data_IF_734949660189
#
_entry.id   IF_734949660189
#
_cell.length_a   1.000
_cell.length_b   1.000
_cell.length_c   1.000
_cell.angle_alpha   90.00
_cell.angle_beta   90.00
_cell.angle_gamma   90.00
#
_symmetry.space_group_name_H-M   'P 1'
#
loop_
_entity.id
_entity.type
_entity.pdbx_description
1 polymer ?
#
# COMPACT_ATOMS: atom_id res chain seq x y z
N UNK A 1 12.23 -15.54 7.92
CA UNK A 1 11.21 -14.38 7.20
C UNK A 1 12.36 -13.37 6.83
N UNK A 2 12.19 -12.28 6.26
CA UNK A 2 12.47 -11.01 6.51
C UNK A 2 10.98 -10.22 7.21
N UNK A 3 11.47 -9.29 7.95
CA UNK A 3 10.22 -8.25 8.44
C UNK A 3 10.39 -6.92 8.47
N UNK A 4 9.66 -6.03 8.73
CA UNK A 4 9.56 -4.83 9.23
C UNK A 4 8.75 -4.47 10.19
N UNK A 5 8.95 -3.24 11.12
CA UNK A 5 8.08 -3.23 11.81
C UNK A 5 7.48 -1.49 11.38
N UNK A 6 6.72 -1.18 11.63
CA UNK A 6 6.18 -0.15 11.46
C UNK A 6 5.23 0.47 13.03
N UNK A 7 5.37 1.43 13.29
CA UNK A 7 4.74 2.45 14.66
C UNK A 7 3.76 3.77 14.39
N UNK A 8 3.26 4.11 15.12
CA UNK A 8 2.44 5.15 14.73
C UNK A 8 1.66 5.24 16.01
N UNK A 9 0.68 6.84 16.22
CA UNK A 9 0.13 7.21 17.15
C UNK A 9 -1.64 6.86 16.69
N UNK A 10 -2.36 6.33 17.31
CA UNK A 10 -3.84 6.57 16.71
C UNK A 10 -4.67 7.29 18.64
N UNK A 11 -5.70 7.14 18.06
CA UNK A 11 -6.99 8.05 18.85
C UNK A 11 -7.68 7.02 19.17
N UNK A 12 -7.82 5.84 18.51
CA UNK A 12 -8.82 4.95 18.34
C UNK A 12 -8.56 3.70 19.63
N UNK A 13 -9.46 3.23 19.65
CA UNK A 13 -9.72 2.55 21.02
C UNK A 13 -9.39 1.00 20.62
N UNK A 14 -8.65 0.11 21.14
CA UNK A 14 -8.15 -1.17 21.16
C UNK A 14 -8.91 -1.74 19.78
N UNK A 15 -10.30 -2.01 19.94
CA UNK A 15 -11.19 -2.90 19.53
C UNK A 15 -11.67 -2.10 18.25
N UNK A 16 -11.47 -0.68 18.09
CA UNK A 16 -11.28 -0.01 16.70
C UNK A 16 -10.61 -0.12 16.32
N UNK A 17 -9.29 -0.28 16.32
CA UNK A 17 -7.74 -1.10 16.12
C UNK A 17 -8.19 -2.06 15.15
N UNK A 18 -8.44 -3.31 16.44
CA UNK A 18 -8.57 -4.54 15.73
C UNK A 18 -9.39 -4.96 14.54
N UNK A 19 -10.66 -3.89 14.83
CA UNK A 19 -11.42 -4.02 13.38
C UNK A 19 -11.26 -3.53 12.41
N UNK A 20 -10.40 -2.19 12.17
CA UNK A 20 -9.93 -1.75 10.93
C UNK A 20 -8.72 -2.28 10.57
N UNK A 21 -8.04 -2.95 11.26
CA UNK A 21 -6.60 -3.58 11.01
C UNK A 21 -7.03 -5.21 10.26
N UNK A 22 -8.20 -5.80 10.60
CA UNK A 22 -8.37 -7.05 10.41
C UNK A 22 -8.31 -7.02 8.85
N UNK A 23 -7.85 -7.93 7.67
CA UNK A 23 -6.64 -8.65 8.46
C UNK A 23 -5.70 -8.29 7.69
N UNK A 24 -4.31 -9.12 8.61
CA UNK A 24 -3.25 -8.69 8.01
C UNK A 24 -3.21 -8.70 6.61
N UNK A 25 -2.20 -7.84 4.94
CA UNK A 25 -2.37 -8.16 4.00
C UNK A 25 -1.38 -9.26 3.81
N UNK A 26 -0.39 -9.81 4.87
CA UNK A 26 0.26 -10.84 4.35
C UNK A 26 -0.06 -12.22 4.84
N UNK A 27 -1.64 -12.34 5.14
CA UNK A 27 -2.10 -13.48 5.29
C UNK A 27 -3.58 -13.75 4.58
N UNK A 28 -3.72 -12.49 3.66
CA UNK A 28 -4.50 -12.58 2.76
C UNK A 28 -4.35 -11.95 1.63
N UNK A 29 -3.74 -10.93 1.10
CA UNK A 29 -3.28 -9.79 0.17
C UNK A 29 -3.47 -8.64 0.00
N UNK A 30 -3.42 -8.03 -0.83
CA UNK A 30 -3.39 -6.51 -1.26
C UNK A 30 -4.25 -6.39 -2.79
N UNK A 31 -4.96 -5.36 -2.46
CA UNK A 31 -6.12 -4.62 -1.48
C UNK A 31 -6.53 -5.71 -1.22
N UNK A 32 -6.97 -5.09 0.31
CA UNK A 32 -7.38 -6.10 1.41
C UNK A 32 -8.86 -6.83 0.66
N UNK A 33 -9.90 -5.62 0.24
CA UNK A 33 -11.01 -5.96 -0.31
C UNK A 33 -11.15 -7.23 -1.57
N UNK A 34 -10.31 -6.94 -2.21
CA UNK A 34 -9.94 -7.44 -3.42
C UNK A 34 -9.23 -8.63 -3.01
N UNK A 35 -8.36 -9.29 -2.59
CA UNK A 35 -8.05 -10.42 -2.07
C UNK A 35 -8.87 -11.10 -1.58
N UNK A 36 -9.92 -10.76 -0.32
CA UNK A 36 -10.79 -11.50 0.02
C UNK A 36 -12.18 -12.01 -1.00
N UNK A 37 -11.92 -11.24 -2.00
CA UNK A 37 -12.77 -11.43 -3.68
C UNK A 37 -12.36 -12.90 -3.86
N UNK A 38 -10.84 -12.33 -4.04
CA UNK A 38 -9.71 -13.72 -5.14
C UNK A 38 -9.35 -14.70 -4.14
N UNK A 39 -9.94 -14.64 -3.25
CA UNK A 39 -9.79 -15.74 -1.63
C UNK A 39 -11.09 -16.78 -1.71
N UNK A 40 -12.50 -15.96 -1.72
CA UNK A 40 -13.61 -16.56 -1.94
C UNK A 40 -13.43 -17.22 -3.46
N UNK A 41 -13.29 -16.82 -4.21
CA UNK A 41 -13.12 -17.65 -5.63
C UNK A 41 -12.43 -18.51 -5.79
N UNK A 42 -10.99 -18.82 -4.82
CA UNK A 42 -10.39 -19.52 -5.06
C UNK A 42 -9.94 -20.88 -4.05
N UNK A 43 -11.19 -20.58 -2.91
CA UNK A 43 -10.59 -21.38 -1.71
C UNK A 43 -12.42 -21.82 -1.68
N UNK A 44 -12.69 -23.22 -1.59
CA UNK A 44 -13.87 -24.05 -1.87
C UNK A 44 -14.10 -24.18 0.08
N UNK A 45 -13.20 -24.24 1.05
CA UNK A 45 -13.72 -23.66 2.21
C UNK A 45 -13.49 -23.02 3.28
N UNK A 46 -14.34 -22.68 3.78
CA UNK A 46 -13.72 -21.68 5.39
C UNK A 46 -12.65 -21.98 5.66
N UNK A 47 -11.84 -20.73 5.84
CA UNK A 47 -10.70 -20.66 6.83
C UNK A 47 -10.87 -20.42 8.52
N UNK A 48 -11.70 -20.43 8.88
CA UNK A 48 -11.83 -20.47 10.35
C UNK A 48 -11.14 -19.81 10.74
N UNK A 49 -10.06 -20.01 11.91
CA UNK A 49 -9.20 -19.40 12.61
C UNK A 49 -8.26 -19.11 12.17
N UNK A 50 -7.79 -19.64 10.75
CA UNK A 50 -6.29 -19.37 9.76
C UNK A 50 -6.42 -17.95 9.39
N UNK A 51 -5.11 -17.23 9.25
CA UNK A 51 -4.96 -15.43 8.96
C UNK A 51 -5.95 -14.85 10.28
N UNK A 52 -6.23 -15.40 11.43
CA UNK A 52 -7.37 -14.45 12.24
C UNK A 52 -6.55 -13.96 13.04
N UNK A 53 -7.18 -12.84 14.30
CA UNK A 53 -6.02 -12.42 15.30
C UNK A 53 -6.27 -13.79 16.50
N UNK A 54 -5.75 -13.79 17.19
CA UNK A 54 -6.09 -14.28 18.71
C UNK A 54 -5.49 -12.66 19.65
N UNK A 55 -6.27 -12.28 20.52
CA UNK A 55 -6.36 -10.91 20.96
C UNK A 55 -6.30 -11.43 22.72
N UNK A 56 -5.06 -10.38 23.02
CA UNK A 56 -5.30 -10.46 24.65
C UNK A 56 -5.22 -8.62 24.71
N UNK A 57 -6.82 -8.22 25.33
CA UNK A 57 -7.21 -6.62 25.50
C UNK A 57 -7.22 -6.43 26.77
N UNK A 58 -7.01 -5.31 27.00
CA UNK A 58 -7.19 -4.62 28.34
C UNK A 58 -6.60 -3.32 28.44
N UNK A 59 -6.23 -3.10 29.93
CA UNK A 59 -5.08 -1.99 30.48
C UNK A 59 -3.78 -2.65 30.68
N UNK A 60 -3.18 -1.27 30.69
CA UNK A 60 -1.29 -1.71 31.43
C UNK A 60 -1.31 -1.16 32.70
N UNK A 61 0.20 -1.48 33.25
CA UNK A 61 0.12 -1.10 34.33
C UNK A 61 -0.18 0.41 34.90
N UNK A 62 -0.59 1.42 34.04
CA UNK A 62 -0.58 2.59 34.14
C UNK A 62 -1.92 3.36 33.78
N UNK A 63 -2.58 2.23 32.97
CA UNK A 63 -4.10 2.10 32.87
C UNK A 63 -4.37 2.53 31.66
N UNK A 64 -3.42 2.41 30.84
CA UNK A 64 -3.75 3.11 29.52
C UNK A 64 -4.44 1.53 28.51
N UNK A 65 -4.85 1.87 27.65
CA UNK A 65 -5.61 0.75 26.31
C UNK A 65 -4.36 -0.14 25.94
N UNK A 66 -4.70 -1.63 26.31
CA UNK A 66 -3.34 -2.74 25.63
C UNK A 66 -3.69 -3.24 25.03
N UNK A 67 -3.46 -3.31 24.29
CA UNK A 67 -4.04 -4.83 23.31
C UNK A 67 -2.59 -5.57 22.43
N UNK A 68 -1.97 -6.92 22.46
CA UNK A 68 -1.33 -8.06 21.94
C UNK A 68 -2.20 -8.63 21.34
N UNK A 69 -1.80 -9.01 19.99
CA UNK A 69 -2.72 -9.42 18.90
C UNK A 69 -2.03 -10.51 18.03
N UNK A 70 -1.41 -11.37 18.25
CA UNK A 70 -0.62 -12.19 16.88
C UNK A 70 -1.82 -12.71 15.92
N UNK A 71 -1.17 -12.80 15.04
CA UNK A 71 -1.55 -13.75 13.44
C UNK A 71 -1.95 -14.99 14.02
N UNK A 72 -3.41 -15.64 13.38
CA UNK A 72 -3.07 -16.99 13.97
C UNK A 72 -2.76 -17.45 12.19
N UNK A 73 -1.41 -17.62 12.25
CA UNK A 73 -0.81 -19.07 11.38
C UNK A 73 0.19 -19.78 12.10
N UNK A 74 0.40 -20.73 11.85
CA UNK A 74 1.40 -21.79 12.01
C UNK A 74 1.15 -22.41 13.37
N UNK A 75 -0.49 -22.16 13.35
CA UNK A 75 -1.79 -23.23 14.45
C UNK A 75 -2.51 -24.20 14.06
N UNK A 76 -2.36 -25.32 14.95
CA UNK A 76 -3.55 -26.19 14.95
C UNK A 76 -4.88 -26.36 15.35
N UNK A 77 -6.18 -26.20 15.00
CA UNK A 77 -7.63 -26.14 15.41
C UNK A 77 -7.49 -27.98 16.08
N UNK A 78 -7.88 -28.10 17.12
CA UNK A 78 -8.16 -29.47 17.62
C UNK A 78 -9.32 -29.27 18.05
N UNK A 79 -10.53 -30.58 17.23
CA UNK A 79 -11.81 -30.58 18.20
C UNK A 79 -11.70 -31.92 19.42
N UNK A 80 -12.93 -31.36 19.16
CA UNK A 80 -13.13 -32.56 21.15
C UNK A 80 -12.65 -34.14 20.06
N UNK A 81 -12.74 -34.45 19.04
CA UNK A 81 -12.89 -35.75 18.55
C UNK A 81 -11.12 -36.50 18.40
N UNK A 82 -10.34 -34.92 18.42
CA UNK A 82 -9.20 -35.21 18.27
C UNK A 82 -8.50 -35.06 16.90
N UNK A 83 -9.61 -34.66 16.48
CA UNK A 83 -9.11 -34.61 14.53
C UNK A 83 -8.51 -32.85 14.85
N UNK A 84 -7.47 -32.94 14.17
CA UNK A 84 -6.52 -31.72 13.65
C UNK A 84 -6.41 -31.09 12.28
N UNK A 85 -6.94 -29.58 12.58
CA UNK A 85 -7.04 -28.79 10.86
C UNK A 85 -5.91 -27.82 11.19
N UNK A 86 -4.74 -27.80 9.97
CA UNK A 86 -3.62 -27.31 10.04
C UNK A 86 -3.67 -26.32 8.50
N UNK A 87 -3.53 -25.27 8.79
CA UNK A 87 -3.67 -24.41 7.10
C UNK A 87 -2.64 -23.83 7.06
N UNK A 88 -1.83 -23.68 6.03
CA UNK A 88 -0.68 -22.88 5.35
C UNK A 88 -0.72 -22.36 3.95
N UNK A 89 -0.43 -21.01 4.07
CA UNK A 89 -0.45 -20.42 2.47
C UNK A 89 1.22 -19.93 2.28
N UNK A 90 1.44 -19.61 0.89
CA UNK A 90 2.53 -18.19 0.34
C UNK A 90 1.76 -16.66 0.24
N UNK A 91 2.79 -16.11 0.24
CA UNK A 91 2.46 -14.77 -0.64
C UNK A 91 2.55 -15.00 -2.14
N UNK A 92 1.21 -15.11 -2.92
CA UNK A 92 1.89 -15.19 -4.26
C UNK A 92 1.86 -13.74 -5.11
N UNK A 93 3.12 -13.54 -5.93
CA UNK A 93 3.36 -12.36 -6.12
C UNK A 93 3.40 -12.41 -7.97
N UNK A 94 3.71 -11.89 -8.45
CA UNK A 94 4.04 -11.68 -10.01
C UNK A 94 4.67 -12.94 -10.50
N UNK A 95 5.89 -12.84 -10.41
CA UNK A 95 7.07 -14.20 -10.26
C UNK A 95 7.07 -15.36 -9.55
N UNK A 96 6.11 -15.71 -8.64
CA UNK A 96 6.06 -16.63 -7.92
C UNK A 96 6.01 -18.18 -8.96
N UNK A 97 6.86 -19.19 -8.43
CA UNK A 97 6.91 -19.90 -9.17
C UNK A 97 6.21 -21.33 -8.26
N UNK A 98 5.08 -21.91 -8.91
CA UNK A 98 4.39 -22.84 -8.25
C UNK A 98 5.10 -23.78 -7.42
N UNK A 99 6.21 -24.29 -7.95
CA UNK A 99 6.86 -25.58 -7.09
C UNK A 99 7.47 -25.09 -5.69
N UNK A 100 8.36 -23.81 -5.92
CA UNK A 100 9.18 -22.94 -4.60
C UNK A 100 7.67 -22.36 -3.96
N UNK A 101 6.37 -22.25 -3.94
CA UNK A 101 5.78 -21.56 -3.24
C UNK A 101 5.03 -23.00 -2.54
N UNK A 102 5.06 -24.40 -3.24
CA UNK A 102 4.62 -25.84 -2.49
C UNK A 102 5.58 -25.62 -1.31
N UNK A 103 6.95 -25.34 -1.51
CA UNK A 103 8.15 -25.64 -0.74
C UNK A 103 8.03 -24.94 0.43
N UNK A 104 7.95 -23.38 0.28
CA UNK A 104 7.86 -22.69 1.54
C UNK A 104 6.28 -23.35 1.85
N UNK A 105 5.24 -23.89 1.93
CA UNK A 105 4.29 -24.10 2.31
C UNK A 105 4.76 -25.12 3.22
N UNK A 106 5.61 -26.33 2.98
CA UNK A 106 6.17 -27.38 3.40
C UNK A 106 6.90 -26.57 4.48
N UNK A 107 7.77 -26.05 4.39
CA UNK A 107 8.91 -25.29 5.28
C UNK A 107 7.91 -24.71 6.13
N UNK A 108 6.94 -23.81 5.90
CA UNK A 108 6.20 -23.08 7.17
C UNK A 108 5.53 -24.38 7.77
N UNK A 109 5.13 -25.40 7.00
CA UNK A 109 4.69 -26.36 8.22
C UNK A 109 5.45 -27.00 9.41
N UNK A 110 6.76 -27.37 8.98
CA UNK A 110 7.49 -28.32 9.43
C UNK A 110 7.48 -28.00 10.69
N UNK A 111 7.41 -27.01 11.51
CA UNK A 111 7.60 -26.56 13.14
C UNK A 111 6.60 -27.09 13.92
N UNK A 112 5.52 -26.98 12.98
CA UNK A 112 4.26 -27.90 13.85
C UNK A 112 4.29 -29.30 14.05
N UNK A 113 4.07 -29.87 12.38
CA UNK A 113 4.18 -31.09 12.20
C UNK A 113 5.58 -31.66 13.24
N UNK A 114 6.96 -31.32 13.12
CA UNK A 114 7.73 -31.44 13.86
C UNK A 114 7.33 -31.75 15.56
N UNK A 115 6.54 -30.79 15.92
CA UNK A 115 6.26 -31.15 17.31
C UNK A 115 4.89 -31.77 18.21
N UNK A 116 4.17 -32.43 16.86
CA UNK A 116 3.56 -33.43 16.63
C UNK A 116 3.68 -34.92 16.84
N UNK A 117 5.04 -34.89 15.75
CA UNK A 117 5.47 -35.94 15.26
C UNK A 117 6.73 -36.46 16.36
N UNK A 118 7.38 -35.32 17.00
CA UNK A 118 8.66 -35.21 17.66
C UNK A 118 8.68 -36.29 19.16
N UNK A 119 9.01 -37.31 18.51
CA UNK A 119 9.57 -38.54 19.97
C UNK A 119 10.94 -38.11 20.28
N UNK A 120 11.53 -36.77 20.52
CA UNK A 120 12.65 -36.46 21.35
C UNK A 120 13.23 -35.21 20.81
N UNK A 121 14.36 -35.05 21.19
CA UNK A 121 15.13 -33.74 21.10
C UNK A 121 15.62 -33.78 19.81
N UNK A 122 15.29 -32.25 18.91
CA UNK A 122 16.13 -32.19 17.40
C UNK A 122 17.46 -31.49 17.76
N UNK A 123 18.16 -32.42 16.94
CA UNK A 123 19.18 -31.25 17.54
C UNK A 123 18.97 -30.08 17.06
N UNK A 124 19.85 -28.95 17.41
CA UNK A 124 20.07 -27.59 16.70
C UNK A 124 20.53 -27.46 15.52
N UNK A 125 19.95 -27.10 14.63
CA UNK A 125 20.35 -26.81 13.28
C UNK A 125 21.54 -26.09 13.03
N UNK A 126 22.85 -26.39 12.77
CA UNK A 126 23.68 -25.40 13.33
C UNK A 126 24.03 -24.58 12.00
N UNK A 127 22.99 -24.97 11.05
CA UNK A 127 23.09 -24.31 9.62
C UNK A 127 22.56 -23.06 9.81
N UNK A 128 21.71 -22.91 10.88
CA UNK A 128 20.83 -21.33 11.33
C UNK A 128 21.74 -21.00 12.22
N UNK A 129 22.65 -21.21 13.40
CA UNK A 129 23.18 -20.35 13.86
C UNK A 129 24.25 -20.00 12.98
N UNK A 130 24.70 -20.70 12.11
CA UNK A 130 26.00 -20.32 11.01
C UNK A 130 25.22 -19.10 10.03
N UNK A 131 24.54 -19.29 9.31
CA UNK A 131 23.48 -17.78 8.92
C UNK A 131 23.27 -16.57 9.33
N UNK A 132 22.57 -17.02 10.76
CA UNK A 132 22.58 -15.72 11.52
C UNK A 132 23.73 -15.03 11.99
N UNK A 133 24.84 -15.52 11.94
CA UNK A 133 26.32 -14.94 12.56
C UNK A 133 27.21 -14.68 11.25
N UNK A 134 26.56 -15.20 9.72
CA UNK A 134 27.07 -14.63 8.96
C UNK A 134 27.26 -13.25 8.34
N UNK A 135 28.73 -12.99 8.43
CA UNK A 135 28.85 -11.33 7.79
C UNK A 135 27.88 -11.20 6.59
N UNK A 136 28.01 -12.27 5.72
CA UNK A 136 27.76 -11.80 4.07
C UNK A 136 25.80 -11.99 4.02
N UNK A 137 25.65 -12.65 4.84
CA UNK A 137 24.06 -12.90 5.04
C UNK A 137 23.37 -11.48 5.85
N UNK A 138 24.08 -11.25 7.13
CA UNK A 138 23.59 -9.47 7.47
C UNK A 138 23.73 -8.70 6.64
N UNK A 139 25.38 -8.63 5.67
CA UNK A 139 25.24 -7.50 4.78
C UNK A 139 24.41 -7.47 4.17
N UNK A 140 24.14 -8.69 3.11
CA UNK A 140 22.80 -8.95 2.13
C UNK A 140 21.66 -8.37 2.54
N UNK A 141 21.16 -8.81 4.12
CA UNK A 141 19.80 -8.22 4.51
C UNK A 141 19.70 -6.63 4.66
N UNK A 142 21.17 -6.07 4.93
CA UNK A 142 21.13 -4.66 5.05
C UNK A 142 21.12 -3.63 3.66
N UNK A 143 21.72 -4.74 2.87
CA UNK A 143 21.88 -3.95 1.33
C UNK A 143 20.59 -3.66 1.06
N UNK A 144 19.55 -4.87 0.96
CA UNK A 144 18.19 -4.38 0.79
C UNK A 144 17.46 -3.42 1.42
N UNK A 145 17.52 -2.99 2.44
CA UNK A 145 17.04 -1.66 3.48
C UNK A 145 18.03 -0.60 2.60
N UNK A 146 18.76 -0.37 2.18
CA UNK A 146 19.35 0.66 1.36
C UNK A 146 18.72 1.09 0.19
N UNK A 147 17.42 0.54 -0.43
CA UNK A 147 16.86 0.84 -1.32
C UNK A 147 15.32 1.28 -1.29
N UNK A 148 15.04 1.16 0.32
CA UNK A 148 13.88 1.19 1.07
C UNK A 148 13.19 2.76 1.28
N UNK A 149 11.86 3.30 1.35
CA UNK A 149 11.64 4.20 1.70
C UNK A 149 12.40 4.53 3.43
N UNK A 150 13.04 5.92 3.65
CA UNK A 150 13.79 6.61 4.39
C UNK A 150 12.77 6.60 5.64
N UNK A 151 11.65 7.13 5.24
CA UNK A 151 10.61 7.55 5.91
C UNK A 151 10.02 6.08 6.66
N UNK A 152 9.54 5.36 6.51
CA UNK A 152 9.11 3.60 6.92
C UNK A 152 10.30 3.48 7.78
N UNK A 153 10.96 3.67 7.52
CA UNK A 153 12.49 3.04 8.04
C UNK A 153 13.49 3.15 9.63
N UNK A 154 12.76 4.97 9.90
CA UNK A 154 13.04 5.16 10.79
C UNK A 154 12.17 5.42 11.81
N UNK A 155 12.28 5.76 13.18
CA UNK A 155 11.04 5.91 14.37
C UNK A 155 10.50 7.42 13.90
N UNK A 156 9.65 6.95 13.82
CA UNK A 156 8.73 8.67 13.16
C UNK A 156 8.15 9.20 14.03
N UNK A 157 8.64 8.89 15.72
CA UNK A 157 7.81 9.81 16.69
C UNK A 157 9.41 10.92 17.10
N UNK A 158 10.33 10.91 16.51
CA UNK A 158 11.32 11.75 17.14
C UNK A 158 11.76 12.37 15.88
N UNK A 159 11.48 12.56 14.69
CA UNK A 159 11.61 13.43 14.07
C UNK A 159 10.01 14.03 13.52
N UNK A 160 10.45 15.59 13.72
CA UNK A 160 9.54 16.45 13.11
C UNK A 160 9.65 16.91 11.69
N UNK A 161 8.20 16.15 10.71
CA UNK A 161 8.15 16.48 9.91
C UNK A 161 7.02 17.60 9.35
N UNK A 162 6.95 18.45 10.20
CA UNK A 162 5.84 19.14 10.13
C UNK A 162 6.40 20.69 8.46
N UNK A 163 5.49 20.86 7.79
CA UNK A 163 5.55 22.03 6.87
C UNK A 163 5.12 22.90 7.08
N UNK A 164 5.60 24.13 7.12
CA UNK A 164 4.77 25.43 7.93
C UNK A 164 3.62 25.68 6.77
N UNK A 165 3.64 25.52 5.56
CA UNK A 165 3.07 25.46 4.29
C UNK A 165 2.08 24.74 4.17
N UNK A 166 1.41 23.66 5.35
CA UNK A 166 0.65 22.36 4.72
C UNK A 166 0.00 22.74 6.13
N UNK A 167 0.50 23.10 6.71
CA UNK A 167 0.32 23.16 8.35
C UNK A 167 -1.51 23.37 8.55
N UNK A 168 -2.12 22.69 9.09
CA UNK A 168 -3.74 22.92 8.99
C UNK A 168 -4.49 22.94 8.15
N UNK A 169 -3.44 22.44 7.18
CA UNK A 169 -4.41 22.42 5.69
C UNK A 169 -5.42 20.93 5.20
N UNK A 170 -6.39 21.34 5.21
CA UNK A 170 -7.35 20.05 4.98
C UNK A 170 -7.13 19.47 3.78
N UNK A 171 -7.13 17.93 3.76
CA UNK A 171 -7.09 17.21 2.81
C UNK A 171 -8.04 15.96 2.44
N UNK A 172 -8.97 15.76 1.68
CA UNK A 172 -10.08 14.77 1.56
C UNK A 172 -9.09 13.16 0.83
N UNK A 173 -9.15 12.49 0.94
CA UNK A 173 -8.84 11.25 0.51
C UNK A 173 -9.72 10.37 -0.02
N UNK A 174 -10.26 10.13 -1.29
CA UNK A 174 -10.93 9.23 -1.70
C UNK A 174 -10.40 7.79 -2.00
N UNK A 175 -10.72 6.99 -1.11
CA UNK A 175 -10.18 5.77 -1.25
C UNK A 175 -11.10 4.88 -2.39
N UNK A 176 -10.54 4.15 -3.39
CA UNK A 176 -10.69 3.46 -4.10
C UNK A 176 -10.65 1.99 -3.97
N UNK A 177 -11.14 1.40 -2.77
CA UNK A 177 -10.59 0.02 -2.30
C UNK A 177 -9.03 -0.44 -1.85
N UNK A 178 -8.05 0.59 -1.62
CA UNK A 178 -6.84 0.27 -1.11
C UNK A 178 -6.57 1.22 -0.56
N UNK A 179 -5.70 0.39 0.71
CA UNK A 179 -5.43 0.80 1.90
C UNK A 179 -3.77 1.53 1.93
N UNK A 180 -3.55 1.52 0.64
CA UNK A 180 -2.23 2.68 0.71
C UNK A 180 -2.34 4.11 0.59
N UNK A 181 -4.21 4.41 0.86
CA UNK A 181 -4.28 5.62 1.14
C UNK A 181 -4.44 6.01 2.42
N UNK A 182 -4.16 4.90 3.40
CA UNK A 182 -4.15 5.22 5.08
C UNK A 182 -2.16 5.36 5.11
N UNK A 183 -1.44 4.76 4.26
CA UNK A 183 -0.02 5.03 3.89
C UNK A 183 0.48 6.62 3.86
N UNK A 184 -0.65 7.04 2.78
CA UNK A 184 -0.27 8.11 2.03
C UNK A 184 -0.75 9.62 3.64
N UNK A 185 -2.05 9.20 4.17
CA UNK A 185 -2.53 10.09 4.68
C UNK A 185 -1.84 9.93 6.58
N UNK A 186 -0.74 8.96 5.97
CA UNK A 186 -0.05 8.89 7.65
C UNK A 186 1.21 9.60 7.16
N UNK A 187 1.67 9.84 6.25
CA UNK A 187 2.90 10.96 5.80
C UNK A 187 2.10 12.46 5.98
N UNK A 188 1.21 12.82 5.79
CA UNK A 188 0.19 13.89 5.10
C UNK A 188 0.16 14.59 6.58
N UNK A 189 -0.44 13.78 7.14
CA UNK A 189 -0.44 14.06 9.09
C UNK A 189 1.04 14.41 9.40
N UNK A 190 1.85 13.79 8.66
CA UNK A 190 3.08 14.37 9.78
C UNK A 190 3.50 15.01 8.89
N UNK A 191 3.52 15.64 7.93
CA UNK A 191 3.85 16.91 7.84
C UNK A 191 2.43 18.19 7.85
N UNK A 192 2.00 17.97 9.22
CA UNK A 192 0.84 18.91 9.84
C UNK A 192 -0.65 18.75 8.87
N UNK A 193 -0.47 18.30 8.30
CA UNK A 193 -2.22 18.57 7.47
C UNK A 193 -3.14 17.61 8.38
N UNK A 194 -4.25 18.15 8.27
CA UNK A 194 -5.77 17.65 8.59
C UNK A 194 -6.10 16.94 7.33
N UNK A 195 -6.24 14.99 7.55
CA UNK A 195 -6.64 14.44 6.99
C UNK A 195 -8.11 13.41 7.32
N UNK A 196 -8.94 13.67 5.93
CA UNK A 196 -10.27 12.89 6.16
C UNK A 196 -9.50 11.75 4.88
N UNK A 197 -10.21 10.45 5.51
CA UNK A 197 -9.98 9.60 4.57
C UNK A 197 -11.75 9.09 3.99
N UNK A 198 -12.36 9.09 3.07
CA UNK A 198 -13.89 9.37 2.53
C UNK A 198 -13.83 7.45 1.73
N UNK A 199 -14.70 6.66 1.67
CA UNK A 199 -14.90 5.84 0.94
C UNK A 199 -15.22 6.08 -0.37
N UNK A 200 -15.09 5.73 -1.45
CA UNK A 200 -15.62 5.99 -2.80
C UNK A 200 -17.05 5.68 -2.57
N UNK A 201 -17.81 4.11 -2.28
CA UNK A 201 -19.36 4.32 -2.09
C UNK A 201 -19.93 4.93 -1.73
N UNK A 202 -19.62 5.85 -0.57
CA UNK A 202 -19.71 7.02 0.10
C UNK A 202 -19.54 7.96 -0.39
N UNK A 203 -18.88 8.52 -1.47
CA UNK A 203 -18.57 9.98 -1.93
C UNK A 203 -19.54 10.50 -2.92
N UNK A 204 -20.94 11.25 -3.19
CA UNK A 204 -20.71 11.57 -3.71
C UNK A 204 -20.66 12.73 -4.79
N UNK A 205 -20.50 12.57 -6.10
CA UNK A 205 -20.22 12.92 -6.97
C UNK A 205 -20.32 14.98 -7.20
N UNK A 206 -21.80 14.94 -7.29
CA UNK A 206 -22.51 16.19 -6.50
C UNK A 206 -21.86 16.39 -5.72
N UNK A 207 -21.77 16.43 -4.27
CA UNK A 207 -21.36 16.87 -3.38
C UNK A 207 -19.97 16.85 -2.35
N UNK A 208 -18.73 16.53 -3.39
CA UNK A 208 -17.46 16.24 -3.48
C UNK A 208 -17.09 17.27 -1.94
N UNK A 209 -16.57 16.86 -0.97
CA UNK A 209 -16.05 18.25 0.41
C UNK A 209 -15.22 18.87 -0.49
N UNK A 210 -15.97 19.91 0.52
CA UNK A 210 -14.41 21.15 0.56
C UNK A 210 -13.33 21.32 1.07
N UNK A 211 -12.60 21.36 0.76
CA UNK A 211 -10.92 20.97 0.97
C UNK A 211 -10.38 21.93 0.46
N UNK A 212 -8.53 21.94 1.17
CA UNK A 212 -7.64 23.24 0.44
C UNK A 212 -7.15 22.14 -0.86
N UNK A 213 -6.87 20.87 -0.81
CA UNK A 213 -7.16 19.61 -2.16
C UNK A 213 -7.46 18.07 -1.92
N UNK A 214 -7.93 17.47 -2.79
CA UNK A 214 -8.42 16.51 -2.84
C UNK A 214 -7.37 15.74 -3.52
N UNK A 215 -7.43 14.28 -2.95
CA UNK A 215 -6.68 12.86 -3.15
C UNK A 215 -7.73 12.01 -3.92
N UNK A 216 -7.46 11.53 -5.62
CA UNK A 216 -8.08 10.66 -6.04
C UNK A 216 -7.08 9.42 -5.64
N UNK A 217 -7.68 8.63 -4.76
CA UNK A 217 -6.47 7.61 -4.11
C UNK A 217 -6.43 6.03 -5.58
N UNK A 218 -5.83 5.70 -4.99
CA UNK A 218 -5.38 4.13 -5.87
C UNK A 218 -6.33 3.24 -5.65
N UNK A 219 -6.43 2.32 -6.23
CA UNK A 219 -7.29 1.03 -6.56
C UNK A 219 -7.14 -0.09 -7.48
N UNK A 220 -7.39 -1.19 -7.05
CA UNK A 220 -7.88 -2.00 -7.83
C UNK A 220 -8.91 -1.76 -8.92
N UNK A 221 -8.88 -2.07 -10.52
CA UNK A 221 -9.73 -1.75 -11.54
C UNK A 221 -8.90 -1.98 -13.00
N UNK A 222 -9.86 -2.06 -13.84
CA UNK A 222 -9.83 -1.40 -15.64
C UNK A 222 -9.63 -0.17 -15.64
N UNK A 223 -8.66 0.91 -15.91
CA UNK A 223 -9.45 2.07 -15.86
C UNK A 223 -9.83 2.45 -17.35
N UNK A 224 -9.78 1.04 -18.25
CA UNK A 224 -10.96 1.29 -19.15
C UNK A 224 -12.69 1.36 -19.55
N UNK A 225 -12.59 0.37 -18.21
CA UNK A 225 -14.05 -0.53 -18.22
C UNK A 225 -15.50 0.58 -17.66
N UNK A 226 -16.29 0.35 -18.06
CA UNK A 226 -17.25 0.81 -17.56
C UNK A 226 -18.03 0.11 -16.32
N UNK A 227 -17.32 -0.15 -15.21
CA UNK A 227 -18.34 -0.69 -14.17
C UNK A 227 -18.81 0.58 -13.26
N UNK A 228 -19.60 0.39 -12.50
CA UNK A 228 -20.28 1.30 -11.61
C UNK A 228 -19.08 2.37 -10.89
N UNK A 229 -18.11 1.24 -10.34
CA UNK A 229 -16.60 2.14 -9.66
C UNK A 229 -16.07 3.26 -10.13
N UNK A 230 -15.58 2.48 -11.81
CA UNK A 230 -14.80 2.97 -12.78
C UNK A 230 -15.81 4.38 -13.24
N UNK A 231 -16.73 4.46 -13.65
CA UNK A 231 -17.78 5.45 -14.20
C UNK A 231 -17.90 6.63 -13.07
N UNK A 232 -17.72 6.15 -11.64
CA UNK A 232 -17.73 7.01 -10.43
C UNK A 232 -16.50 8.17 -10.25
N UNK A 233 -15.49 6.98 -10.45
CA UNK A 233 -14.44 7.88 -10.61
C UNK A 233 -13.85 8.70 -11.69
N UNK A 234 -13.82 8.70 -13.14
CA UNK A 234 -14.83 9.30 -14.40
C UNK A 234 -14.81 10.68 -13.33
N UNK A 235 -16.21 10.43 -13.40
CA UNK A 235 -17.40 11.41 -12.91
C UNK A 235 -16.41 12.35 -12.26
N UNK A 236 -15.88 11.71 -10.70
CA UNK A 236 -15.41 12.69 -9.73
C UNK A 236 -14.13 13.50 -10.67
N UNK A 237 -13.15 13.24 -11.37
CA UNK A 237 -12.44 13.34 -11.81
C UNK A 237 -12.66 14.73 -12.89
N UNK A 238 -13.41 14.40 -13.94
CA UNK A 238 -14.09 15.34 -14.80
C UNK A 238 -15.09 16.85 -13.80
N UNK A 239 -15.08 16.52 -12.83
CA UNK A 239 -15.75 17.37 -12.17
C UNK A 239 -14.88 18.16 -11.50
N UNK A 240 -13.74 17.60 -10.71
CA UNK A 240 -12.85 17.97 -10.46
C UNK A 240 -11.81 18.94 -11.59
N UNK A 241 -11.96 18.73 -12.37
CA UNK A 241 -11.31 19.45 -13.57
C UNK A 241 -12.11 20.45 -14.12
N UNK A 242 -13.76 20.45 -13.98
CA UNK A 242 -14.55 21.20 -14.38
C UNK A 242 -14.50 22.86 -13.76
N UNK A 243 -14.31 22.05 -12.51
CA UNK A 243 -14.34 23.28 -11.36
C UNK A 243 -12.56 23.44 -10.84
N UNK A 244 -11.97 23.66 -11.47
CA UNK A 244 -10.58 24.08 -11.46
C UNK A 244 -10.09 23.73 -9.52
N UNK A 245 -10.58 22.58 -9.38
CA UNK A 245 -10.32 22.20 -7.96
C UNK A 245 -8.73 21.63 -7.91
N UNK A 246 -8.07 22.12 -6.28
CA UNK A 246 -6.39 21.38 -6.44
C UNK A 246 -6.93 20.08 -6.06
N UNK A 247 -5.62 19.25 -7.09
CA UNK A 247 -6.22 18.02 -6.51
C UNK A 247 -4.93 17.24 -7.14
N UNK A 248 -4.15 15.58 -6.89
CA UNK A 248 -3.85 15.17 -6.30
C UNK A 248 -4.43 13.21 -7.02
N UNK A 249 -3.62 13.09 -7.90
CA UNK A 249 -4.57 11.53 -8.77
C UNK A 249 -3.42 10.93 -8.73
N UNK A 250 -3.40 9.50 -8.07
CA UNK A 250 -2.48 8.32 -7.86
C UNK A 250 -2.90 7.05 -8.27
N UNK A 251 -1.90 6.80 -9.01
CA UNK A 251 -2.26 5.30 -9.37
C UNK A 251 -3.63 5.15 -10.53
N UNK A 252 -4.82 4.46 -10.29
CA UNK A 252 -5.58 4.28 -10.73
C UNK A 252 -6.56 5.92 -10.57
N UNK A 253 -6.23 6.41 -10.42
CA UNK A 253 -6.90 7.64 -9.88
C UNK A 253 -5.98 8.86 -11.13
N UNK A 254 -4.65 8.29 -11.51
CA UNK A 254 -3.55 9.29 -12.24
C UNK A 254 -4.07 8.25 -13.74
N UNK A 255 -4.54 6.76 -13.74
CA UNK A 255 -4.93 6.38 -15.10
C UNK A 255 -6.27 7.41 -15.55
N UNK A 256 -6.84 7.13 -14.92
CA UNK A 256 -8.75 7.91 -15.59
C UNK A 256 -8.32 9.46 -15.45
N UNK A 257 -7.47 10.11 -14.65
CA UNK A 257 -7.01 11.67 -15.39
C UNK A 257 -6.39 11.97 -16.13
N UNK A 258 -5.46 10.74 -16.93
CA UNK A 258 -4.79 10.66 -18.00
C UNK A 258 -5.70 10.21 -18.58
N UNK A 259 -6.39 9.77 -18.99
CA UNK A 259 -7.86 8.74 -19.83
C UNK A 259 -8.41 10.20 -20.00
N UNK A 260 -8.96 11.01 -19.59
CA UNK A 260 -9.65 12.60 -19.27
C UNK A 260 -9.41 13.60 -20.19
N UNK A 261 -7.50 13.39 -19.95
CA UNK A 261 -7.11 13.87 -20.78
C UNK A 261 -6.79 13.46 -22.19
N UNK A 262 -7.15 12.45 -22.45
CA UNK A 262 -7.37 12.30 -24.16
C UNK A 262 -6.26 10.70 -24.03
N UNK A 263 -5.80 10.63 -23.22
CA UNK A 263 -4.21 10.05 -23.16
C UNK A 263 -4.67 8.34 -23.57
N UNK A 264 -3.75 7.85 -24.12
CA UNK A 264 -3.99 6.17 -24.45
C UNK A 264 -3.54 5.69 -23.07
N UNK A 265 -4.62 5.09 -22.61
CA UNK A 265 -4.66 3.49 -21.81
C UNK A 265 -3.84 2.53 -22.00
N UNK A 266 -2.87 1.49 -21.89
CA UNK A 266 -2.39 0.36 -22.38
C UNK A 266 -1.85 -0.63 -21.44
N UNK A 267 -2.92 -1.83 -21.41
CA UNK A 267 -2.17 -2.70 -20.66
C UNK A 267 -1.08 -3.15 -20.88
N UNK A 268 0.11 -3.36 -19.71
CA UNK A 268 1.23 -3.79 -20.02
C UNK A 268 1.65 -5.01 -20.55
N UNK A 269 2.34 -5.65 -20.85
CA UNK A 269 3.06 -6.97 -21.54
C UNK A 269 3.05 -7.67 -19.51
N UNK A 270 4.00 -6.48 -19.03
CA UNK A 270 4.88 -7.26 -17.85
C UNK A 270 3.93 -6.50 -16.83
N UNK A 271 3.08 -6.62 -16.30
CA UNK A 271 2.72 -5.62 -15.19
C UNK A 271 3.97 -5.32 -14.23
N UNK A 272 3.67 -3.74 -13.29
CA UNK A 272 4.57 -3.57 -12.61
C UNK A 272 4.26 -3.59 -10.87
N UNK A 273 4.07 -4.68 -10.50
CA UNK A 273 3.37 -5.33 -9.32
C UNK A 273 4.49 -5.38 -8.29
N UNK A 274 4.48 -4.04 -7.52
CA UNK A 274 5.49 -3.91 -6.39
C UNK A 274 7.21 -4.30 -6.71
N UNK A 275 7.38 -3.07 -7.91
CA UNK A 275 8.55 -2.68 -8.34
C UNK A 275 8.90 -1.63 -8.66
N UNK A 276 10.21 -1.58 -7.74
CA UNK A 276 10.93 0.00 -7.77
C UNK A 276 11.94 0.23 -9.01
N UNK A 277 11.43 1.42 -9.56
CA UNK A 277 12.54 1.70 -10.58
C UNK A 277 12.89 2.95 -10.56
N UNK A 278 13.85 3.35 -10.99
CA UNK A 278 14.22 5.46 -11.45
C UNK A 278 13.89 5.67 -12.87
N UNK A 279 13.12 6.57 -12.18
CA UNK A 279 12.36 7.46 -12.91
C UNK A 279 12.98 9.19 -13.49
N UNK A 280 12.84 9.60 -14.72
CA UNK A 280 12.85 11.18 -14.87
C UNK A 280 11.36 11.61 -14.32
N UNK A 281 11.41 12.47 -12.92
CA UNK A 281 10.53 13.30 -12.56
C UNK A 281 10.74 14.71 -12.88
N UNK A 282 9.90 15.41 -13.93
CA UNK A 282 10.44 16.88 -13.63
C UNK A 282 11.87 17.14 -14.07
N UNK A 283 12.56 16.45 -14.82
CA UNK A 283 13.68 16.90 -14.94
C UNK A 283 14.87 16.01 -14.01
N UNK A 284 14.08 16.04 -12.45
CA UNK A 284 15.28 14.97 -11.51
C UNK A 284 15.10 13.54 -11.23
N UNK A 285 15.94 12.71 -11.53
CA UNK A 285 16.11 11.23 -11.07
C UNK A 285 15.79 10.85 -9.66
N UNK A 286 14.45 10.05 -9.65
CA UNK A 286 13.99 9.53 -8.64
C UNK A 286 13.32 8.42 -8.63
N UNK A 287 14.31 7.14 -8.23
CA UNK A 287 13.68 6.41 -7.53
C UNK A 287 12.23 6.12 -6.30
N UNK A 288 10.90 5.63 -7.48
CA UNK A 288 9.71 5.13 -6.71
C UNK A 288 9.06 4.16 -7.16
N UNK A 289 8.11 3.27 -6.26
CA UNK A 289 7.39 2.32 -6.55
C UNK A 289 5.92 2.51 -6.95
N UNK A 290 6.03 1.02 -8.01
CA UNK A 290 5.33 0.78 -8.89
C UNK A 290 4.11 -0.51 -8.58
N UNK A 291 2.66 -0.27 -8.45
CA UNK A 291 2.05 -1.07 -8.18
C UNK A 291 0.74 -1.14 -9.29
N UNK A 292 0.82 -1.10 -10.59
CA UNK A 292 -0.01 -1.23 -11.87
C UNK A 292 0.38 -2.13 -13.06
N UNK A 293 -0.99 -2.48 -13.78
CA UNK A 293 -0.50 -3.40 -14.88
C UNK A 293 -1.18 -2.63 -16.14
N UNK A 294 -1.68 -1.20 -15.73
CA UNK A 294 -1.92 -0.25 -16.90
C UNK A 294 -1.17 0.89 -16.83
N UNK A 295 -0.80 1.26 -17.94
CA UNK A 295 -0.24 2.89 -18.13
C UNK A 295 -0.76 4.03 -19.09
N UNK A 296 -0.83 4.93 -18.65
CA UNK A 296 -0.99 6.02 -19.77
C UNK A 296 0.39 5.93 -20.67
N UNK A 297 0.08 6.94 -21.98
CA UNK A 297 1.36 7.12 -22.61
C UNK A 297 1.24 7.98 -23.38
N UNK A 298 2.37 8.86 -23.66
CA UNK A 298 2.34 10.58 -24.33
C UNK A 298 2.03 10.15 -25.84
N UNK A 299 1.28 10.80 -26.13
CA UNK A 299 0.58 10.85 -27.82
C UNK A 299 0.54 12.10 -28.12
N UNK A 300 1.42 12.97 -27.93
CA UNK A 300 1.76 14.61 -28.01
C UNK A 300 1.51 15.72 -26.78
N UNK A 301 2.00 16.69 -27.02
CA UNK A 301 2.15 17.62 -25.48
C UNK A 301 0.43 17.96 -25.17
N UNK A 302 -0.42 18.06 -24.22
CA UNK A 302 -1.39 18.78 -23.93
C UNK A 302 -1.41 19.89 -22.87
N UNK A 303 -1.92 20.90 -23.59
CA UNK A 303 -1.94 22.46 -23.56
C UNK A 303 -2.34 22.08 -21.86
N UNK A 304 -1.03 23.14 -21.02
CA UNK A 304 -1.08 23.77 -19.77
C UNK A 304 -0.95 22.55 -18.78
N UNK A 305 -0.22 21.02 -19.46
CA UNK A 305 0.12 19.95 -18.96
C UNK A 305 1.58 19.69 -19.11
N UNK A 306 2.84 19.41 -18.32
CA UNK A 306 3.74 18.78 -18.42
C UNK A 306 3.62 17.74 -17.71
N UNK A 307 3.95 16.76 -18.59
CA UNK A 307 4.48 15.38 -18.89
C UNK A 307 5.38 14.88 -18.52
N UNK A 308 5.57 13.55 -17.88
CA UNK A 308 6.76 13.27 -16.85
C UNK A 308 6.86 11.76 -17.63
N UNK A 309 7.65 11.66 -18.41
CA UNK A 309 7.42 10.31 -19.22
C UNK A 309 9.11 9.64 -19.38
N UNK A 310 8.85 8.35 -19.29
CA UNK A 310 10.35 7.29 -19.18
C UNK A 310 10.52 6.99 -21.09
N UNK A 311 11.60 6.50 -21.17
CA UNK A 311 12.11 6.05 -22.47
C UNK A 311 11.08 4.84 -23.16
N UNK A 312 10.11 5.75 -24.46
CA UNK A 312 9.00 4.33 -24.77
C UNK A 312 7.53 5.56 -24.67
N UNK A 313 7.55 6.86 -23.80
CA UNK A 313 6.26 7.55 -23.63
C UNK A 313 5.77 7.18 -22.79
N UNK A 314 6.11 6.35 -21.77
CA UNK A 314 5.00 5.97 -20.53
C UNK A 314 5.50 6.95 -19.40
N UNK A 315 3.92 7.43 -19.22
CA UNK A 315 3.87 8.39 -18.29
C UNK A 315 3.87 8.07 -16.94
N UNK A 316 5.07 8.79 -15.98
CA UNK A 316 5.08 8.39 -14.66
C UNK A 316 4.46 9.06 -13.81
N UNK A 317 4.38 10.52 -14.40
CA UNK A 317 3.45 11.87 -13.65
C UNK A 317 3.15 12.75 -14.91
N UNK A 318 1.84 13.57 -14.34
CA UNK A 318 1.43 14.71 -14.89
C UNK A 318 1.39 15.68 -13.89
N UNK A 319 1.33 16.93 -14.55
CA UNK A 319 1.07 18.55 -13.61
C UNK A 319 0.28 19.73 -14.41
N UNK A 320 0.11 20.15 -13.84
CA UNK A 320 -1.04 21.37 -13.89
C UNK A 320 -0.82 22.48 -12.91
N UNK A 321 -1.65 23.63 -13.04
CA UNK A 321 -1.50 24.30 -11.68
C UNK A 321 -2.96 24.37 -11.24
N UNK A 322 -4.01 22.66 -11.24
CA UNK A 322 -4.55 22.42 -10.62
C UNK A 322 -4.50 20.94 -9.86
N UNK A 323 -3.83 20.26 -10.71
CA UNK A 323 -3.61 19.26 -10.51
C UNK A 323 -2.17 18.72 -10.73
N UNK A 324 -1.71 17.23 -9.94
CA UNK A 324 -0.67 16.03 -10.08
C UNK A 324 -1.38 14.62 -10.14
N UNK A 325 -0.36 14.48 -11.20
CA UNK A 325 -1.71 13.00 -11.27
C UNK A 325 0.28 11.97 -11.35
N UNK A 326 0.39 10.95 -10.20
CA UNK A 326 1.32 10.29 -10.23
C UNK A 326 1.18 9.01 -10.43
N UNK A 327 1.79 7.82 -11.79
CA UNK A 327 1.82 6.14 -11.29
C UNK A 327 1.98 5.59 -10.56
N UNK A 328 3.22 6.04 -10.11
CA UNK A 328 3.92 5.50 -8.51
C UNK A 328 3.12 5.82 -7.52
N UNK A 329 3.45 4.65 -6.57
CA UNK A 329 3.17 5.23 -5.18
C UNK A 329 3.80 6.14 -4.37
N UNK A 330 3.78 7.31 -4.29
CA UNK A 330 5.31 8.07 -3.29
C UNK A 330 5.06 7.55 -1.89
N UNK A 331 3.80 7.21 -1.24
CA UNK A 331 3.50 6.61 -0.19
C UNK A 331 4.17 5.41 0.23
N UNK A 332 4.77 4.58 -0.94
CA UNK A 332 5.38 2.65 -0.79
C UNK A 332 6.17 3.02 -0.19
N UNK A 333 6.45 1.90 0.88
CA UNK A 333 7.98 1.50 0.95
C UNK A 333 9.01 1.49 0.52
N UNK A 334 8.77 0.95 -1.12
CA UNK A 334 9.51 0.74 -2.30
C UNK A 334 10.04 2.48 -2.99
N UNK A 335 9.56 2.92 -2.34
CA UNK A 335 9.46 4.71 -2.65
C UNK A 335 10.48 5.11 -2.08
N UNK A 336 11.50 5.23 -2.33
CA UNK A 336 13.51 5.42 -1.37
C UNK A 336 13.04 7.64 -1.56
N UNK A 337 12.56 7.98 -2.91
CA UNK A 337 12.73 9.28 -2.63
C UNK A 337 10.91 10.08 -2.46
N UNK A 338 10.23 8.58 -2.23
CA UNK A 338 8.55 9.22 -2.31
C UNK A 338 8.10 10.37 -1.06
N UNK A 339 8.89 10.24 0.17
CA UNK A 339 8.98 11.86 1.13
C UNK A 339 8.89 12.63 0.36
N UNK A 340 10.25 13.34 -0.16
CA UNK A 340 10.59 14.02 -0.97
C UNK A 340 9.48 14.53 -1.87
N UNK A 341 9.59 13.50 -2.38
CA UNK A 341 8.28 14.15 -3.57
C UNK A 341 6.69 14.35 -3.09
N UNK A 342 6.53 13.58 -2.20
CA UNK A 342 5.08 13.79 -1.96
C UNK A 342 5.08 14.89 -0.92
N UNK A 343 6.08 15.39 -0.44
CA UNK A 343 6.26 16.54 0.36
C UNK A 343 5.99 17.96 -0.93
N UNK A 344 6.53 17.80 -1.88
CA UNK A 344 7.22 19.12 -3.23
C UNK A 344 6.03 19.34 -3.41
N UNK A 345 5.46 17.91 -3.84
CA UNK A 345 3.51 18.14 -4.66
C UNK A 345 3.02 18.69 -3.74
N UNK A 346 2.73 18.30 -2.68
CA UNK A 346 1.28 19.13 -2.08
C UNK A 346 1.70 20.81 -1.70
N UNK A 347 3.01 21.12 -1.46
CA UNK A 347 3.52 22.44 -1.23
C UNK A 347 3.14 22.76 -2.41
N UNK A 348 3.81 22.14 -3.68
CA UNK A 348 3.54 23.06 -5.25
C UNK A 348 1.75 23.19 -5.23
N UNK A 349 1.09 22.32 -5.19
CA UNK A 349 -0.50 22.13 -5.03
C UNK A 349 -0.94 23.62 -4.01
N UNK A 350 -0.70 23.46 -2.75
CA UNK A 350 -1.02 24.19 -2.08
C UNK A 350 -1.09 26.06 -2.73
N UNK A 351 0.51 26.14 -2.74
CA UNK A 351 1.12 27.42 -3.25
C UNK A 351 0.21 28.18 -4.36
N UNK A 352 -0.63 29.12 -4.78
CA UNK A 352 -0.66 29.89 -5.44
C UNK A 352 0.01 30.80 -7.04
N UNK A 353 1.00 29.66 -6.92
CA UNK A 353 2.72 30.63 -7.99
C UNK A 353 2.38 29.43 -8.89
N UNK A 354 2.27 29.28 -10.08
CA UNK A 354 1.90 28.59 -11.64
C UNK A 354 3.78 27.84 -10.89
N UNK A 355 3.54 26.27 -11.46
CA UNK A 355 4.69 25.25 -10.98
C UNK A 355 5.77 25.50 -12.19
#
# INVERSE_FOLDING_TARGET
>A
HTEYLLSGKTSMNTLQVLRESMYAATVTGSPIESACRVIKKYETEARRYYASALVLHGKDKEGDDYMDSPITIRAMEIDESGNGLFRVGGTLVRDSDPHHERLETEAKSRGLLGALTASGSQPRNAILDRVLHSAEVQESLQRRNQHLSTFWFFNQENVDHTVDMLKGKRIVIIDNEDDFCHMFGHMCRSYGCEVEIVKLERTDVDEIPDADFIVVGPGPGNPTDDSEKMLKIKAIVDRLMADKRKFLAVCLGHQVLCHALGLPLIRKEDPQQGVAKEINFFGHRKRVGFYNTFCAYAAGGIPNVDISADEGDEINAIRSEYFYGLQFHAESILSRDGHEILRDVLCELVSDKEP
#
